data_IF_224011900838
#
_entry.id   IF_224011900838
#
_cell.length_a   1.000
_cell.length_b   1.000
_cell.length_c   1.000
_cell.angle_alpha   90.00
_cell.angle_beta   90.00
_cell.angle_gamma   90.00
#
_symmetry.space_group_name_H-M   'P 1'
#
loop_
_entity.id
_entity.type
_entity.pdbx_description
1 polymer ?
#
# COMPACT_ATOMS: atom_id res chain seq x y z
N UNK A 1 -15.45 -10.41 -7.03
CA UNK A 1 -14.42 -11.64 -6.36
C UNK A 1 -14.05 -11.31 -4.96
N UNK A 2 -13.23 -9.95 -4.86
CA UNK A 2 -13.04 -9.74 -3.15
C UNK A 2 -13.78 -10.09 -1.73
N UNK A 3 -14.99 -8.82 -2.24
CA UNK A 3 -16.42 -8.65 -1.36
C UNK A 3 -16.48 -10.54 -0.70
N UNK A 4 -16.38 -11.06 -1.67
CA UNK A 4 -17.42 -12.57 -2.06
C UNK A 4 -16.70 -13.33 -1.17
N UNK A 5 -15.02 -13.37 -1.45
CA UNK A 5 -13.97 -14.24 -0.63
C UNK A 5 -13.93 -13.75 0.81
N UNK A 6 -14.01 -12.24 1.05
CA UNK A 6 -13.94 -11.64 2.00
C UNK A 6 -15.09 -12.33 3.28
N UNK A 7 -16.23 -12.27 3.16
CA UNK A 7 -17.48 -12.65 3.19
C UNK A 7 -17.68 -14.58 3.50
N UNK A 8 -17.26 -14.91 2.36
CA UNK A 8 -17.24 -16.54 2.66
C UNK A 8 -15.88 -16.79 3.74
N UNK A 9 -15.19 -16.37 3.39
CA UNK A 9 -13.83 -17.18 4.40
C UNK A 9 -13.94 -16.09 5.72
N UNK A 10 -14.93 -14.86 5.48
CA UNK A 10 -15.00 -14.26 7.04
C UNK A 10 -13.42 -13.40 7.84
N UNK A 11 -12.97 -13.47 6.60
CA UNK A 11 -11.93 -12.67 6.75
C UNK A 11 -11.69 -11.45 6.34
N UNK A 12 -11.01 -10.11 6.92
CA UNK A 12 -10.51 -8.99 6.73
C UNK A 12 -9.59 -8.93 5.38
N UNK A 13 -9.93 -8.64 3.97
CA UNK A 13 -8.62 -8.44 3.05
C UNK A 13 -8.40 -7.08 2.57
N UNK A 14 -7.12 -7.24 2.73
CA UNK A 14 -6.62 -5.74 2.22
C UNK A 14 -6.04 -5.68 0.72
N UNK A 15 -7.00 -5.77 -0.24
CA UNK A 15 -6.78 -6.08 -1.64
C UNK A 15 -5.39 -5.69 -2.37
N UNK A 16 -4.85 -5.13 -2.13
CA UNK A 16 -3.60 -4.94 -3.34
C UNK A 16 -4.33 -3.51 -3.71
N UNK A 17 -3.54 -3.20 -4.93
CA UNK A 17 -4.24 -1.84 -5.53
C UNK A 17 -4.31 -1.90 -7.00
N UNK A 18 -5.54 -1.39 -7.27
CA UNK A 18 -5.99 -1.34 -8.54
C UNK A 18 -6.15 -0.06 -9.32
N UNK A 19 -6.45 0.14 -10.60
CA UNK A 19 -6.94 1.44 -11.01
C UNK A 19 -8.25 1.66 -10.92
N UNK A 20 -8.64 2.36 -10.27
CA UNK A 20 -9.97 3.04 -10.36
C UNK A 20 -10.13 3.97 -11.03
N UNK A 21 -11.50 4.01 -11.87
CA UNK A 21 -11.81 5.38 -12.51
C UNK A 21 -12.96 5.63 -11.48
N UNK A 22 -13.13 7.42 -11.48
CA UNK A 22 -13.86 8.27 -11.06
C UNK A 22 -14.03 9.71 -11.65
N UNK A 23 -15.04 9.85 -12.16
CA UNK A 23 -15.28 10.51 -13.73
C UNK A 23 -14.16 10.60 -14.36
N UNK A 24 -13.74 11.41 -14.58
CA UNK A 24 -12.40 11.52 -15.74
C UNK A 24 -10.72 11.29 -15.16
N UNK A 25 -10.61 11.19 -13.64
CA UNK A 25 -9.74 10.49 -13.15
C UNK A 25 -9.23 9.24 -12.95
N UNK A 26 -7.82 8.77 -13.21
CA UNK A 26 -7.70 7.32 -12.55
C UNK A 26 -7.02 7.32 -11.46
N UNK A 27 -6.88 6.48 -10.61
CA UNK A 27 -6.70 6.47 -9.48
C UNK A 27 -6.06 5.23 -8.98
N UNK A 28 -4.64 5.24 -8.65
CA UNK A 28 -4.05 3.52 -7.60
C UNK A 28 -4.75 3.80 -6.30
N UNK A 29 -5.73 2.28 -6.38
CA UNK A 29 -6.40 2.59 -4.97
C UNK A 29 -6.38 0.88 -4.93
N UNK A 30 -6.75 1.13 -3.49
CA UNK A 30 -6.46 0.16 -1.99
C UNK A 30 -7.86 -0.24 -2.10
N UNK A 31 -8.33 -1.42 -2.04
CA UNK A 31 -9.73 -1.58 -1.37
C UNK A 31 -10.05 -2.35 -0.13
N UNK A 32 -10.48 -2.16 1.13
CA UNK A 32 -10.51 -2.91 2.10
C UNK A 32 -11.83 -3.23 2.48
N UNK A 33 -12.22 -4.89 2.47
CA UNK A 33 -13.26 -5.49 2.83
C UNK A 33 -13.43 -6.16 3.92
N UNK A 34 -14.55 -6.11 5.00
CA UNK A 34 -14.56 -6.58 5.95
C UNK A 34 -15.19 -7.44 5.92
N UNK A 35 -14.72 -8.72 7.39
CA UNK A 35 -15.36 -9.65 6.95
C UNK A 35 -16.64 -10.82 6.81
N UNK A 36 -17.86 -9.05 6.75
CA UNK A 36 -19.03 -9.26 5.75
C UNK A 36 -19.02 -9.40 4.56
N UNK A 37 -17.83 -9.06 3.82
CA UNK A 37 -17.49 -8.56 2.69
C UNK A 37 -18.09 -7.16 1.93
N UNK A 38 -18.54 -7.06 3.11
CA UNK A 38 -18.20 -4.73 2.77
C UNK A 38 -17.06 -4.12 2.83
N UNK A 39 -17.17 -3.01 1.79
CA UNK A 39 -15.98 -2.23 1.41
C UNK A 39 -16.01 -1.36 2.46
N UNK A 40 -14.95 -1.28 3.58
CA UNK A 40 -14.73 -0.65 4.90
C UNK A 40 -14.11 0.46 4.64
N UNK A 41 -13.02 0.71 3.05
CA UNK A 41 -12.42 1.70 3.14
C UNK A 41 -11.69 1.80 1.70
N UNK A 42 -11.68 2.69 0.84
CA UNK A 42 -11.07 2.78 -0.26
C UNK A 42 -9.91 3.94 0.28
N UNK A 43 -8.00 3.29 -0.03
CA UNK A 43 -7.14 4.07 -0.03
C UNK A 43 -6.89 4.62 -1.32
N UNK A 44 -6.72 6.17 -1.87
CA UNK A 44 -6.26 6.17 -3.04
C UNK A 44 -5.15 6.52 -2.73
N UNK A 45 -4.04 6.29 -3.45
CA UNK A 45 -2.05 6.03 -3.52
C UNK A 45 -1.70 7.83 -3.58
N UNK A 46 -1.22 8.40 -2.29
CA UNK A 46 -1.36 9.84 -1.94
C UNK A 46 0.08 10.45 -3.07
N UNK A 47 1.01 9.48 -2.64
CA UNK A 47 2.23 10.18 -3.46
C UNK A 47 2.40 8.91 -4.62
N UNK A 48 2.66 9.57 -5.82
CA UNK A 48 2.68 9.40 -6.85
C UNK A 48 3.86 9.10 -7.33
N UNK A 49 4.08 7.74 -7.82
CA UNK A 49 5.60 7.57 -8.67
C UNK A 49 6.05 8.31 -9.53
N UNK A 50 6.68 9.30 -9.58
CA UNK A 50 7.10 10.36 -10.52
C UNK A 50 9.16 10.37 -10.21
N UNK A 51 9.64 9.59 -11.02
CA UNK A 51 11.27 9.21 -10.59
C UNK A 51 11.42 9.25 -12.24
N UNK A 52 12.80 10.48 -12.22
CA UNK A 52 13.34 10.78 -13.58
C UNK A 52 15.09 10.42 -13.21
N UNK A 53 15.56 9.12 -13.09
CA UNK A 53 16.97 9.09 -13.31
C UNK A 53 17.95 9.08 -14.66
N UNK A 54 18.60 9.93 -14.45
CA UNK A 54 19.44 10.15 -16.34
C UNK A 54 20.25 8.76 -16.49
N UNK A 55 19.60 8.06 -17.36
CA UNK A 55 20.39 7.01 -17.98
C UNK A 55 19.60 6.06 -17.36
N UNK A 56 19.24 5.98 -16.06
CA UNK A 56 18.81 4.62 -15.84
C UNK A 56 17.24 4.69 -15.74
N UNK A 57 16.37 5.51 -15.11
CA UNK A 57 14.90 5.04 -15.15
C UNK A 57 14.22 6.31 -15.12
N UNK A 58 12.97 6.61 -16.48
CA UNK A 58 12.33 7.44 -16.08
C UNK A 58 10.87 6.51 -16.19
N UNK A 59 9.89 7.11 -14.95
CA UNK A 59 8.87 6.76 -15.16
C UNK A 59 7.62 8.07 -14.23
N UNK A 60 6.88 8.03 -14.89
CA UNK A 60 5.86 9.23 -14.43
C UNK A 60 4.37 8.82 -13.94
N UNK A 61 4.55 8.26 -13.02
CA UNK A 61 3.08 7.34 -12.86
C UNK A 61 1.87 8.77 -12.73
N UNK A 62 2.11 10.34 -12.65
CA UNK A 62 1.10 11.24 -12.89
C UNK A 62 0.95 11.39 -14.23
N UNK A 63 1.40 11.08 -15.32
CA UNK A 63 0.89 11.36 -17.01
C UNK A 63 -0.40 10.48 -16.78
N UNK A 64 -0.96 9.77 -15.84
CA UNK A 64 -2.06 8.81 -16.11
C UNK A 64 -2.91 8.31 -15.04
N UNK A 65 -1.93 8.26 -14.13
CA UNK A 65 -3.29 8.56 -12.72
C UNK A 65 -3.03 9.69 -11.69
N UNK A 66 -4.12 10.13 -11.21
CA UNK A 66 -4.53 11.21 -10.11
C UNK A 66 -3.75 10.30 -8.64
N UNK A 67 -3.07 11.68 -7.65
CA UNK A 67 -3.50 11.60 -6.37
C UNK A 67 -4.25 11.34 -5.75
N UNK A 68 -4.20 10.62 -4.60
CA UNK A 68 -5.42 10.33 -3.44
C UNK A 68 -4.76 11.91 -2.81
N UNK A 69 -6.04 12.08 -1.81
CA UNK A 69 -5.98 13.67 -1.31
C UNK A 69 -5.88 13.47 0.66
N UNK A 70 -6.35 12.16 1.25
CA UNK A 70 -6.29 11.75 2.05
C UNK A 70 -5.96 10.47 3.07
N UNK A 71 -5.00 10.23 3.80
CA UNK A 71 -4.57 8.93 4.91
C UNK A 71 -5.79 8.60 5.10
N UNK A 72 -5.95 7.11 4.72
CA UNK A 72 -6.48 6.08 4.82
C UNK A 72 -6.68 5.67 6.48
N UNK A 73 -7.23 5.28 7.56
CA UNK A 73 -6.88 4.08 8.23
C UNK A 73 -8.83 3.84 8.29
N UNK A 74 -8.65 2.28 8.68
CA UNK A 74 -9.69 1.36 8.87
C UNK A 74 -9.78 0.38 10.10
N UNK A 75 -11.10 0.27 11.07
CA UNK A 75 -10.73 -0.60 12.32
C UNK A 75 -11.44 -2.00 11.38
N UNK A 76 -10.57 -2.81 12.40
CA UNK A 76 -10.53 -4.26 11.96
C UNK A 76 -10.68 -5.03 12.97
N UNK A 77 -11.10 -6.19 13.08
CA UNK A 77 -11.02 -6.98 14.01
C UNK A 77 -9.50 -7.56 14.78
N UNK A 78 -8.64 -7.14 13.95
CA UNK A 78 -7.25 -7.44 14.00
C UNK A 78 -6.40 -6.14 14.76
N UNK A 79 -7.41 -5.09 14.52
CA UNK A 79 -6.44 -3.70 15.08
C UNK A 79 -7.00 -2.39 14.18
N UNK A 80 -6.52 -1.18 14.09
CA UNK A 80 -6.85 -0.29 12.98
C UNK A 80 -5.70 -0.04 12.32
N UNK A 81 -5.80 -0.47 11.25
CA UNK A 81 -4.65 -0.39 10.19
C UNK A 81 -4.30 1.33 9.22
N UNK A 82 -3.56 1.79 8.88
CA UNK A 82 -3.03 2.83 8.26
C UNK A 82 -2.96 2.31 7.27
N UNK A 83 -3.45 2.76 5.72
CA UNK A 83 -2.81 2.00 4.64
C UNK A 83 -2.15 2.91 3.49
N UNK A 84 -1.37 2.50 2.70
CA UNK A 84 -0.54 3.21 2.27
C UNK A 84 -0.56 2.65 0.47
N UNK A 85 0.10 2.79 -0.33
CA UNK A 85 0.60 1.75 -1.58
C UNK A 85 2.00 2.20 -1.77
N UNK A 86 2.85 1.30 -2.18
CA UNK A 86 4.07 1.44 -2.66
C UNK A 86 5.13 2.35 -2.12
N UNK A 87 4.97 3.51 -2.92
CA UNK A 87 5.90 4.83 -2.65
C UNK A 87 5.51 5.58 -1.39
N UNK A 88 4.38 5.38 -1.31
CA UNK A 88 4.21 5.66 0.18
C UNK A 88 4.52 5.52 1.25
N UNK A 89 4.79 4.37 1.58
CA UNK A 89 5.82 4.15 2.01
C UNK A 89 7.68 4.89 2.38
N UNK A 90 7.65 5.38 1.58
CA UNK A 90 9.02 6.84 1.66
C UNK A 90 8.52 7.66 2.39
N UNK A 91 7.52 7.95 2.86
CA UNK A 91 6.91 9.48 3.11
C UNK A 91 6.71 9.19 5.18
N UNK A 92 7.42 9.53 5.65
CA UNK A 92 7.62 9.24 6.61
C UNK A 92 6.19 9.81 7.92
N UNK A 93 5.91 10.97 7.30
CA UNK A 93 4.62 12.05 7.68
C UNK A 93 3.94 11.16 7.70
N UNK A 94 3.38 10.13 6.57
CA UNK A 94 1.95 9.93 6.29
C UNK A 94 1.87 8.35 7.82
N UNK A 95 3.23 7.69 8.06
CA UNK A 95 3.16 6.95 8.66
C UNK A 95 3.12 7.66 10.42
N UNK A 96 3.57 8.80 10.45
CA UNK A 96 3.28 9.61 11.79
C UNK A 96 1.86 9.59 12.02
N UNK A 97 1.32 10.05 10.88
CA UNK A 97 -0.03 10.59 10.64
C UNK A 97 -1.01 9.07 11.11
N UNK A 98 -0.85 8.03 10.78
CA UNK A 98 -1.21 6.55 10.85
C UNK A 98 -1.19 6.59 12.77
N UNK A 99 -0.03 6.13 13.40
CA UNK A 99 0.41 7.10 14.66
C UNK A 99 -0.26 7.71 15.48
N UNK A 100 -0.13 8.65 14.78
CA UNK A 100 -1.29 9.90 16.04
C UNK A 100 -2.29 9.65 15.83
N UNK A 101 -3.29 8.63 14.44
CA UNK A 101 -4.50 8.72 14.68
C UNK A 101 -5.06 7.22 15.66
N UNK A 102 -3.88 6.31 16.46
CA UNK A 102 -4.21 4.93 17.19
C UNK A 102 -3.98 3.80 15.69
N UNK A 103 -3.31 3.99 14.69
CA UNK A 103 -2.89 2.80 14.18
C UNK A 103 -2.35 1.86 15.01
N UNK A 104 -2.44 0.80 14.92
CA UNK A 104 -1.71 -0.78 15.67
C UNK A 104 -0.95 -0.96 14.58
N UNK A 105 -1.41 -1.66 13.16
CA UNK A 105 -0.51 -1.96 11.73
C UNK A 105 -0.72 -0.76 10.67
N UNK A 106 0.31 -1.21 10.04
CA UNK A 106 0.37 -0.31 8.78
C UNK A 106 0.77 -1.44 7.54
N UNK A 107 -0.04 -0.70 6.59
CA UNK A 107 -0.09 -1.89 5.45
C UNK A 107 0.25 -0.88 4.17
N UNK A 108 1.33 -1.54 3.19
CA UNK A 108 1.63 -0.97 2.16
C UNK A 108 1.89 -1.79 1.11
N UNK A 109 0.75 -2.31 0.46
CA UNK A 109 0.30 -3.25 -0.68
C UNK A 109 1.40 -2.29 -1.66
N UNK A 110 2.77 -2.79 -2.69
CA UNK A 110 3.01 -2.89 -3.65
C UNK A 110 4.06 -3.72 -4.36
N UNK A 111 4.89 -2.92 -5.33
CA UNK A 111 5.87 -3.62 -6.15
C UNK A 111 7.31 -2.85 -6.24
N UNK A 112 8.15 -3.10 -5.96
CA UNK A 112 9.27 -2.17 -5.72
C UNK A 112 9.95 -3.01 -6.43
N UNK A 113 11.00 -2.24 -7.91
CA UNK A 113 11.40 -2.29 -8.76
C UNK A 113 12.99 -3.37 -8.53
N UNK A 114 13.49 -3.98 -9.43
CA UNK A 114 14.87 -4.85 -9.30
C UNK A 114 16.13 -3.72 -8.74
N UNK A 115 15.89 -2.33 -8.83
CA UNK A 115 16.98 -1.43 -8.39
C UNK A 115 16.90 -1.07 -7.16
N UNK A 116 15.72 -1.00 -6.38
CA UNK A 116 15.66 0.14 -5.23
C UNK A 116 14.75 -0.91 -4.70
N UNK A 117 14.24 -2.00 -4.63
CA UNK A 117 13.69 -3.06 -3.68
C UNK A 117 14.71 -3.83 -2.75
N UNK A 118 15.84 -4.23 -3.35
CA UNK A 118 16.56 -4.60 -2.59
C UNK A 118 17.34 -3.46 -1.33
N UNK A 119 17.55 -2.82 -1.94
CA UNK A 119 18.23 -1.51 -1.41
C UNK A 119 17.20 -0.72 -0.41
N UNK A 120 15.88 -0.73 -0.59
CA UNK A 120 15.15 0.22 0.27
C UNK A 120 13.90 -0.55 0.74
N UNK A 121 13.63 -1.64 -0.12
CA UNK A 121 12.36 -1.99 0.61
C UNK A 121 12.12 -2.86 2.34
N UNK A 122 13.34 -3.34 2.83
CA UNK A 122 13.41 -3.53 4.10
C UNK A 122 13.66 -2.53 5.15
N UNK A 123 14.32 -2.08 4.67
CA UNK A 123 15.30 -0.44 5.37
C UNK A 123 13.98 0.16 5.62
N UNK A 124 13.28 0.89 4.66
CA UNK A 124 11.88 1.76 5.00
C UNK A 124 10.74 0.99 5.86
N UNK A 125 10.43 -0.54 5.86
CA UNK A 125 9.61 -0.88 6.51
C UNK A 125 10.00 -0.67 8.02
N UNK A 126 11.28 -1.38 8.25
CA UNK A 126 12.28 -1.42 9.49
C UNK A 126 11.75 0.27 10.23
N UNK A 127 12.23 1.19 9.44
CA UNK A 127 12.28 2.30 9.85
C UNK A 127 11.06 3.13 10.04
N UNK A 128 9.86 2.58 8.91
CA UNK A 128 8.58 2.93 9.58
C UNK A 128 7.65 2.16 10.93
N UNK A 129 8.04 1.09 11.40
CA UNK A 129 8.32 0.37 12.97
C UNK A 129 8.78 1.02 13.38
N UNK A 130 10.26 1.37 13.89
CA UNK A 130 10.94 1.54 15.09
C UNK A 130 10.64 3.23 14.94
N UNK A 131 10.41 4.17 14.14
CA UNK A 131 9.91 5.68 14.49
C UNK A 131 8.94 5.31 15.22
N UNK A 132 7.94 4.81 15.01
CA UNK A 132 6.66 4.80 15.38
C UNK A 132 5.98 3.71 16.16
N UNK A 133 7.24 3.56 17.41
CA UNK A 133 6.99 2.46 18.61
C UNK A 133 5.47 2.22 18.83
N UNK A 134 4.96 0.77 18.82
CA UNK A 134 3.62 0.27 19.12
C UNK A 134 3.09 -0.33 17.98
N UNK A 135 3.68 -0.16 16.92
CA UNK A 135 2.61 -0.67 15.34
C UNK A 135 3.63 -1.95 14.94
N UNK A 136 2.90 -3.11 14.24
CA UNK A 136 3.47 -3.84 13.76
C UNK A 136 3.17 -3.44 12.05
N UNK A 137 3.29 -4.33 11.07
CA UNK A 137 3.34 -3.92 9.58
C UNK A 137 3.26 -5.36 8.74
N UNK A 138 2.01 -5.58 8.01
CA UNK A 138 1.44 -6.16 7.59
C UNK A 138 1.70 -6.26 5.83
N UNK A 139 2.51 -7.15 5.42
CA UNK A 139 3.19 -7.20 4.14
C UNK A 139 3.04 -8.06 2.92
N UNK A 140 1.93 -7.52 2.09
CA UNK A 140 1.92 -8.58 0.64
C UNK A 140 2.57 -7.97 -0.58
N UNK A 141 3.16 -9.05 -0.87
CA UNK A 141 3.61 -8.33 -2.45
C UNK A 141 3.00 -9.46 -3.37
N UNK A 142 1.86 -8.72 -4.59
CA UNK A 142 2.04 -9.39 -5.78
C UNK A 142 2.68 -9.74 -6.38
N UNK A 143 3.47 -10.51 -7.18
CA UNK A 143 4.30 -11.32 -8.41
C UNK A 143 3.52 -11.52 -9.54
N UNK A 144 4.07 -11.14 -10.49
CA UNK A 144 4.02 -11.58 -12.10
C UNK A 144 2.70 -10.57 -12.86
N UNK A 145 3.57 -9.85 -13.82
CA UNK A 145 3.24 -9.00 -14.85
C UNK A 145 4.55 -9.11 -15.53
N UNK A 146 5.02 -10.16 -16.74
CA UNK A 146 6.05 -9.71 -17.45
C UNK A 146 6.09 -8.26 -18.57
N UNK A 147 6.54 -7.92 -19.22
CA UNK A 147 7.88 -7.63 -18.82
C UNK A 147 8.68 -7.21 -18.11
N UNK A 148 8.08 -6.42 -17.08
CA UNK A 148 9.23 -5.72 -15.91
C UNK A 148 9.28 -7.07 -14.60
N UNK A 149 10.53 -7.16 -14.57
CA UNK A 149 10.94 -7.87 -12.84
C UNK A 149 10.54 -7.03 -11.83
N UNK A 150 10.31 -7.73 -10.50
CA UNK A 150 9.79 -7.12 -9.32
C UNK A 150 10.79 -8.03 -8.20
N UNK A 151 10.73 -7.52 -6.80
CA UNK A 151 11.41 -8.14 -6.26
C UNK A 151 10.50 -9.46 -4.82
N UNK A 152 10.48 -10.36 -4.94
CA UNK A 152 9.74 -11.31 -3.62
C UNK A 152 10.60 -11.34 -2.76
N UNK A 153 10.05 -11.06 -1.70
CA UNK A 153 10.54 -11.15 -0.21
C UNK A 153 9.33 -11.25 1.36
N UNK A 154 8.82 -12.83 1.27
CA UNK A 154 7.75 -13.10 2.50
C UNK A 154 9.47 -13.08 3.59
N UNK A 155 9.47 -12.25 4.47
CA UNK A 155 10.01 -12.98 5.69
C UNK A 155 8.95 -13.89 6.53
N UNK A 156 9.67 -14.79 7.23
CA UNK A 156 9.26 -16.04 8.03
C UNK A 156 8.90 -14.82 9.18
N UNK A 157 7.73 -15.07 10.31
CA UNK A 157 7.99 -15.14 11.50
C UNK A 157 9.05 -15.25 12.27
#
# INVERSE_FOLDING_TARGET
>A
MLSEVSNRLKITVVGGSIPERCGDKLYNTCCVFGTDGKLKAKHRKIHLFDIDIPGKITFMESKTLTAGETPTIVDTDVGRIGVGICYDIRFQELAMIYASRGAHLLCYPGAFNMTTGPLHWELLQRARILNNSYMWQLVHLLETLEPVTWLGVTQPL
#
